data_IF_846541936990
#
_entry.id   IF_846541936990
#
_cell.length_a   1.000
_cell.length_b   1.000
_cell.length_c   1.000
_cell.angle_alpha   90.00
_cell.angle_beta   90.00
_cell.angle_gamma   90.00
#
_symmetry.space_group_name_H-M   'P 1'
#
loop_
_entity.id
_entity.type
_entity.pdbx_description
1 polymer ?
#
# COMPACT_ATOMS: atom_id res chain seq x y z
N UNK A 1 -4.11 -13.39 1.64
CA UNK A 1 -5.37 -13.51 2.00
C UNK A 1 -6.08 -13.50 0.53
N UNK A 2 -7.15 -13.97 -0.28
CA UNK A 2 -7.67 -13.99 -1.25
C UNK A 2 -9.38 -13.95 -1.04
N UNK A 3 -10.17 -13.39 -1.66
CA UNK A 3 -11.35 -13.57 -1.60
C UNK A 3 -12.14 -14.40 -2.83
N UNK A 4 -12.99 -14.80 -3.10
CA UNK A 4 -13.40 -15.82 -3.57
C UNK A 4 -15.02 -15.82 -3.18
N UNK A 5 -15.78 -15.83 -4.27
CA UNK A 5 -17.43 -15.95 -3.70
C UNK A 5 -17.88 -15.38 -3.11
N UNK A 6 -17.20 -14.07 -2.27
CA UNK A 6 -17.60 -13.38 -1.04
C UNK A 6 -16.90 -14.29 0.43
N UNK A 7 -16.33 -15.18 -0.01
CA UNK A 7 -15.36 -15.95 1.40
C UNK A 7 -13.91 -15.50 1.25
N UNK A 8 -13.76 -15.23 2.58
CA UNK A 8 -11.76 -14.58 2.58
C UNK A 8 -11.35 -15.99 2.91
N UNK A 9 -10.46 -15.96 2.53
CA UNK A 9 -9.35 -17.50 2.22
C UNK A 9 -8.33 -17.13 2.71
N UNK A 10 -7.23 -17.87 3.56
CA UNK A 10 -6.00 -17.10 4.19
C UNK A 10 -5.78 -18.31 3.05
N UNK A 11 -4.09 -17.71 2.41
CA UNK A 11 -3.22 -18.98 1.83
C UNK A 11 -2.33 -19.22 2.53
N UNK A 12 -2.17 -20.57 2.51
CA UNK A 12 -0.73 -21.38 3.11
C UNK A 12 0.19 -21.00 2.62
N UNK A 13 1.00 -20.68 3.71
CA UNK A 13 2.14 -19.97 3.55
C UNK A 13 3.08 -21.19 2.83
N UNK A 14 2.90 -22.58 3.04
CA UNK A 14 3.29 -23.87 2.66
C UNK A 14 2.90 -24.02 1.14
N UNK A 15 1.85 -23.64 0.74
CA UNK A 15 1.56 -24.35 -0.24
C UNK A 15 0.29 -22.95 -0.94
N UNK A 16 0.52 -22.28 -1.86
CA UNK A 16 -0.40 -20.95 -2.55
C UNK A 16 -1.85 -21.70 -3.26
N UNK A 17 -1.93 -23.21 -3.33
CA UNK A 17 -3.14 -23.56 -4.06
C UNK A 17 -4.19 -24.19 -2.58
N UNK A 18 -3.70 -24.37 -1.57
CA UNK A 18 -4.53 -24.46 -0.34
C UNK A 18 -5.11 -23.54 0.28
N UNK A 19 -6.55 -23.15 0.26
CA UNK A 19 -6.93 -22.21 0.54
C UNK A 19 -7.93 -22.17 1.77
N UNK A 20 -7.90 -21.88 2.87
CA UNK A 20 -8.57 -22.07 3.61
C UNK A 20 -9.87 -21.24 4.39
N UNK A 21 -10.98 -21.15 4.30
CA UNK A 21 -12.26 -20.38 4.79
C UNK A 21 -12.40 -19.95 6.41
N UNK A 22 -11.76 -18.64 6.35
CA UNK A 22 -12.26 -17.77 7.47
C UNK A 22 -13.39 -17.38 8.13
N UNK A 23 -13.95 -18.92 9.01
CA UNK A 23 -15.28 -18.45 9.77
C UNK A 23 -15.02 -17.37 10.68
N UNK A 24 -15.61 -16.46 9.84
CA UNK A 24 -15.49 -14.77 10.51
C UNK A 24 -17.34 -14.60 10.34
N UNK A 25 -16.84 -13.56 11.62
CA UNK A 25 -18.41 -12.57 11.56
C UNK A 25 -18.28 -12.13 9.79
N UNK A 26 -19.50 -11.64 9.36
CA UNK A 26 -19.07 -10.65 7.90
C UNK A 26 -18.86 -9.21 8.25
N UNK A 27 -19.09 -8.43 9.33
CA UNK A 27 -18.31 -7.54 9.93
C UNK A 27 -17.35 -7.08 9.84
N UNK A 28 -16.03 -8.59 10.38
CA UNK A 28 -14.76 -8.56 10.81
C UNK A 28 -14.29 -8.70 9.11
N UNK A 29 -14.69 -9.91 8.35
CA UNK A 29 -14.63 -10.05 6.61
C UNK A 29 -14.84 -8.41 6.31
N UNK A 30 -15.52 -7.94 5.96
CA UNK A 30 -15.32 -6.90 5.69
C UNK A 30 -14.44 -5.56 6.02
N UNK A 31 -13.77 -5.34 7.23
CA UNK A 31 -12.62 -4.87 8.16
C UNK A 31 -11.35 -5.46 7.38
N UNK A 32 -11.47 -6.66 7.49
CA UNK A 32 -10.38 -7.43 6.58
C UNK A 32 -10.25 -7.07 5.31
N UNK A 33 -11.48 -6.59 4.64
CA UNK A 33 -11.12 -6.37 3.34
C UNK A 33 -10.75 -5.13 2.97
N UNK A 34 -11.40 -4.34 4.30
CA UNK A 34 -10.80 -2.47 3.58
C UNK A 34 -9.56 -2.44 4.37
N UNK A 35 -8.84 -3.06 4.89
CA UNK A 35 -7.47 -3.19 5.63
C UNK A 35 -6.62 -3.94 5.02
N UNK A 36 -6.60 -4.94 4.35
CA UNK A 36 -5.73 -5.84 3.51
C UNK A 36 -4.99 -5.21 2.86
N UNK A 37 -3.74 -5.85 2.56
CA UNK A 37 -2.65 -5.32 1.33
C UNK A 37 -2.97 -5.40 -0.06
N UNK A 38 -3.43 -4.18 -0.88
CA UNK A 38 -3.55 -3.80 -1.78
C UNK A 38 -3.18 -2.66 -2.61
N UNK A 39 -3.03 -1.82 -3.76
CA UNK A 39 -2.98 -0.62 -4.01
C UNK A 39 -4.16 0.18 -3.92
N UNK A 40 -3.57 1.45 -2.94
CA UNK A 40 -4.19 2.72 -2.26
C UNK A 40 -4.09 3.89 -3.16
N UNK A 41 -4.99 4.60 -3.37
CA UNK A 41 -4.50 5.41 -3.38
C UNK A 41 -4.12 6.88 -2.04
N UNK A 42 -2.83 7.17 -2.54
CA UNK A 42 -2.09 7.92 -2.11
C UNK A 42 -2.04 9.44 -2.45
N UNK A 43 -2.02 10.66 -1.39
CA UNK A 43 -1.65 11.77 -2.02
C UNK A 43 -0.20 11.88 -1.98
N UNK A 44 0.89 12.13 -2.83
CA UNK A 44 2.16 12.33 -2.82
C UNK A 44 2.50 13.63 -3.83
N UNK A 45 3.59 13.92 -2.48
CA UNK A 45 4.25 15.36 -2.52
C UNK A 45 5.38 14.85 -3.86
N UNK A 46 5.12 16.05 -4.54
CA UNK A 46 5.95 16.08 -5.72
C UNK A 46 7.60 16.44 -5.68
N UNK A 47 7.69 17.07 -4.13
CA UNK A 47 9.01 17.44 -4.56
C UNK A 47 9.83 16.20 -3.40
N UNK A 48 9.12 15.73 -3.10
CA UNK A 48 9.51 14.71 -2.37
C UNK A 48 10.28 13.13 -3.21
N UNK A 49 9.40 13.35 -4.36
CA UNK A 49 9.89 11.77 -4.89
C UNK A 49 10.80 12.46 -5.71
N UNK A 50 11.10 13.74 -6.81
CA UNK A 50 12.05 14.20 -7.55
C UNK A 50 12.82 15.07 -6.61
N UNK A 51 14.01 15.19 -5.34
CA UNK A 51 14.52 15.98 -4.56
C UNK A 51 15.33 16.29 -5.37
N UNK A 52 16.01 15.99 -6.59
CA UNK A 52 16.88 16.80 -7.49
C UNK A 52 16.42 18.01 -8.63
N UNK A 53 14.78 17.94 -8.67
CA UNK A 53 13.92 19.11 -9.00
C UNK A 53 14.03 19.91 -8.14
N UNK A 54 14.94 20.31 -7.45
CA UNK A 54 15.22 21.81 -6.08
C UNK A 54 14.96 22.87 -6.23
N UNK A 55 14.63 23.55 -7.51
CA UNK A 55 13.73 24.65 -7.95
C UNK A 55 12.43 24.79 -8.26
N UNK A 56 11.78 23.56 -7.89
CA UNK A 56 10.40 23.53 -8.97
C UNK A 56 9.23 23.64 -8.36
N UNK A 57 8.63 24.50 -7.92
CA UNK A 57 7.26 24.89 -7.59
C UNK A 57 6.26 24.75 -8.04
N UNK A 58 6.06 22.76 -8.32
CA UNK A 58 4.89 22.27 -9.27
C UNK A 58 3.51 22.80 -8.43
N UNK A 59 2.81 22.97 -9.22
CA UNK A 59 1.26 23.02 -9.31
C UNK A 59 0.43 21.97 -10.16
N UNK A 60 -0.11 21.51 -9.50
CA UNK A 60 -0.37 20.82 -8.06
C UNK A 60 0.60 20.38 -7.25
N UNK A 61 0.90 20.76 -5.86
CA UNK A 61 2.36 20.08 -5.15
C UNK A 61 2.10 18.62 -5.13
N UNK A 62 0.70 18.23 -4.98
CA UNK A 62 0.43 16.48 -4.81
C UNK A 62 -0.06 15.90 -5.74
N UNK A 63 0.04 15.27 -6.70
CA UNK A 63 -0.11 13.90 -7.33
C UNK A 63 -1.22 13.32 -6.80
N UNK A 64 -2.23 12.16 -6.89
CA UNK A 64 -2.70 10.73 -6.58
C UNK A 64 -2.26 9.93 -7.91
N UNK A 65 -1.70 8.71 -6.61
CA UNK A 65 -1.01 7.91 -7.44
C UNK A 65 -1.64 6.40 -6.27
N UNK A 66 -0.97 5.29 -6.79
CA UNK A 66 -1.43 4.09 -6.14
C UNK A 66 -0.18 3.28 -5.78
N UNK A 67 -0.05 2.92 -4.16
CA UNK A 67 1.25 2.75 -3.17
C UNK A 67 0.65 1.49 -2.71
N UNK A 68 1.53 0.69 -2.33
CA UNK A 68 0.75 -0.22 -1.44
C UNK A 68 0.35 -0.52 -0.11
N UNK A 69 -0.25 -1.03 0.37
CA UNK A 69 -1.10 -0.06 1.41
C UNK A 69 -2.21 -1.20 2.06
N UNK A 70 -1.51 -1.17 3.54
CA UNK A 70 -3.11 -1.92 4.38
C UNK A 70 -2.05 -3.04 5.36
N UNK A 71 -2.48 -3.94 6.20
CA UNK A 71 -1.91 -4.88 6.76
C UNK A 71 -1.91 -6.11 6.09
N UNK A 72 -0.81 -6.85 6.77
CA UNK A 72 -0.45 -8.50 6.43
C UNK A 72 -0.90 -9.24 7.72
N UNK A 73 -1.29 -10.39 6.93
CA UNK A 73 -2.21 -11.59 8.20
C UNK A 73 -1.13 -12.32 9.27
N UNK A 74 0.01 -11.91 8.97
CA UNK A 74 1.31 -12.67 9.56
C UNK A 74 2.12 -11.36 10.27
N UNK A 75 2.25 -11.21 11.48
CA UNK A 75 3.41 -10.44 11.76
C UNK A 75 4.79 -10.76 10.80
N UNK A 76 5.55 -9.71 10.66
CA UNK A 76 7.39 -9.81 10.24
C UNK A 76 7.29 -9.83 8.29
N UNK A 77 5.47 -9.89 7.64
CA UNK A 77 5.40 -9.63 7.12
C UNK A 77 5.29 -7.92 6.46
N UNK A 78 5.35 -7.25 5.43
CA UNK A 78 5.50 -6.38 4.31
C UNK A 78 4.73 -5.88 3.58
N UNK A 79 3.60 -5.54 3.50
CA UNK A 79 3.02 -5.02 2.15
C UNK A 79 4.16 -4.90 1.12
N UNK A 80 4.38 -4.92 -0.52
CA UNK A 80 5.49 -4.83 -1.08
C UNK A 80 4.92 -4.71 -2.21
N UNK A 81 4.88 -3.52 -3.50
CA UNK A 81 4.72 -3.85 -4.61
C UNK A 81 5.43 -5.22 -5.35
N UNK A 82 4.76 -5.91 -6.11
CA UNK A 82 5.34 -6.55 -7.20
C UNK A 82 5.13 -6.27 -8.56
N UNK A 83 4.22 -5.49 -8.83
CA UNK A 83 4.36 -4.86 -10.34
C UNK A 83 4.20 -3.38 -10.20
N UNK A 84 4.79 -2.25 -10.97
CA UNK A 84 4.07 -1.30 -11.02
C UNK A 84 3.85 -0.62 -12.64
N UNK A 85 3.43 0.56 -12.59
CA UNK A 85 3.80 0.90 -13.96
C UNK A 85 3.82 2.53 -14.05
N UNK A 86 4.51 3.24 -14.99
CA UNK A 86 4.40 4.63 -14.80
C UNK A 86 3.05 5.32 -15.49
N UNK A 87 2.65 6.34 -14.45
CA UNK A 87 1.56 7.01 -15.55
C UNK A 87 1.93 8.56 -15.09
N UNK A 88 1.59 9.35 -16.01
CA UNK A 88 2.37 10.74 -16.50
C UNK A 88 1.05 11.44 -15.56
N UNK A 89 1.60 12.58 -14.97
CA UNK A 89 0.72 13.64 -14.44
C UNK A 89 1.06 14.73 -15.08
N UNK A 90 0.36 15.82 -15.29
CA UNK A 90 0.87 17.28 -16.22
C UNK A 90 0.83 17.98 -14.47
N UNK A 91 1.72 18.77 -14.77
CA UNK A 91 2.14 19.98 -13.64
C UNK A 91 2.49 21.44 -14.29
N UNK A 92 2.40 22.19 -13.46
CA UNK A 92 2.63 23.56 -13.87
C UNK A 92 3.50 24.02 -12.97
N UNK A 93 4.87 24.83 -13.64
CA UNK A 93 5.60 25.17 -13.20
C UNK A 93 5.33 26.75 -13.00
N UNK A 94 5.61 27.55 -11.74
CA UNK A 94 5.28 29.07 -11.58
C UNK A 94 5.32 29.83 -12.77
N UNK A 95 6.20 29.69 -13.52
CA UNK A 95 5.79 30.33 -15.08
C UNK A 95 4.69 30.01 -15.76
N UNK A 96 3.99 29.30 -15.44
CA UNK A 96 2.58 28.81 -16.35
C UNK A 96 3.06 27.86 -17.32
N UNK A 97 4.59 27.22 -17.54
CA UNK A 97 4.89 25.96 -17.96
C UNK A 97 4.10 24.76 -17.65
N UNK A 98 3.87 23.78 -18.86
CA UNK A 98 3.43 22.95 -18.32
C UNK A 98 4.13 21.55 -18.94
N UNK A 99 4.51 21.07 -17.61
CA UNK A 99 5.21 19.69 -17.79
C UNK A 99 4.60 18.35 -17.41
N UNK A 100 5.17 17.12 -18.27
CA UNK A 100 4.59 15.70 -17.73
C UNK A 100 5.80 15.33 -16.92
N UNK A 101 5.26 14.95 -15.87
CA UNK A 101 6.44 14.07 -14.74
C UNK A 101 5.32 12.75 -14.62
N UNK A 102 6.18 11.54 -14.87
CA UNK A 102 5.73 10.01 -14.75
C UNK A 102 6.05 9.81 -13.44
N UNK A 103 4.70 9.28 -12.84
CA UNK A 103 5.41 8.85 -11.24
C UNK A 103 5.02 7.20 -11.25
N UNK A 104 5.43 6.74 -10.44
CA UNK A 104 5.58 5.18 -10.46
C UNK A 104 4.38 5.06 -9.44
N UNK A 105 3.25 4.04 -10.25
CA UNK A 105 2.10 3.68 -9.87
C UNK A 105 1.52 1.68 -9.22
N UNK A 106 1.56 1.62 -7.99
CA UNK A 106 1.56 0.26 -7.92
C UNK A 106 0.01 -0.71 -8.49
N UNK A 107 0.61 -1.72 -9.54
CA UNK A 107 -0.57 -2.45 -9.84
C UNK A 107 -0.99 -3.50 -9.36
N UNK A 108 -0.06 -4.22 -8.19
CA UNK A 108 0.00 -5.74 -7.77
C UNK A 108 0.72 -5.41 -6.40
N UNK A 109 0.03 -6.29 -5.17
CA UNK A 109 1.05 -5.90 -3.95
C UNK A 109 0.88 -6.94 -3.42
N UNK A 110 1.80 -7.54 -2.84
CA UNK A 110 1.59 -9.04 -1.92
C UNK A 110 2.91 -8.36 -0.21
N UNK A 111 2.41 -9.99 0.56
CA UNK A 111 3.21 -9.67 1.87
C UNK A 111 4.15 -10.65 2.06
N UNK A 112 5.04 -9.97 1.47
CA UNK A 112 6.53 -10.46 1.65
C UNK A 112 7.47 -10.15 2.84
N UNK A 113 8.01 -11.35 3.37
CA UNK A 113 9.02 -10.94 4.31
C UNK A 113 10.87 -10.25 4.12
N UNK A 114 10.56 -9.07 4.88
CA UNK A 114 11.65 -8.35 4.88
C UNK A 114 13.09 -9.00 5.64
N UNK A 115 13.93 -9.43 5.11
CA UNK A 115 14.88 -9.55 5.85
C UNK A 115 15.57 -8.28 6.86
N UNK A 116 15.79 -8.36 8.16
CA UNK A 116 15.76 -7.25 8.58
C UNK A 116 17.08 -6.73 8.42
N UNK A 117 17.40 -5.36 7.93
CA UNK A 117 18.58 -4.43 7.96
C UNK A 117 18.31 -4.12 9.39
N UNK A 118 17.54 -4.05 9.95
CA UNK A 118 17.98 -3.51 11.43
C UNK A 118 16.17 -3.89 12.36
N UNK A 119 16.44 -4.40 13.66
CA UNK A 119 15.16 -4.95 13.80
C UNK A 119 14.95 -3.36 14.88
N UNK A 120 13.71 -3.21 14.61
CA UNK A 120 13.04 -1.80 15.33
C UNK A 120 12.31 -2.65 16.44
N UNK A 121 12.41 -2.79 17.75
CA UNK A 121 11.43 -3.46 19.03
C UNK A 121 10.45 -1.70 18.87
N UNK A 122 9.53 -1.90 18.76
CA UNK A 122 8.65 -0.79 18.96
C UNK A 122 7.44 -1.85 20.34
N UNK A 123 7.32 -1.05 21.45
CA UNK A 123 6.49 -1.44 22.89
C UNK A 123 5.29 -1.59 21.84
N UNK A 124 4.54 -2.17 22.56
CA UNK A 124 2.83 -1.88 22.35
C UNK A 124 2.23 -1.06 22.99
N UNK A 125 1.38 -0.32 22.32
CA UNK A 125 0.66 0.19 23.27
C UNK A 125 -0.47 -0.32 23.69
N UNK A 126 -0.39 -0.97 24.63
CA UNK A 126 -1.91 -1.71 25.20
C UNK A 126 -3.19 -0.67 25.69
N UNK A 127 -4.19 -0.38 24.78
CA UNK A 127 -5.56 0.00 25.74
C UNK A 127 -6.72 -0.59 25.33
N UNK A 128 -6.63 -1.99 25.56
CA UNK A 128 -8.33 -2.50 25.57
C UNK A 128 -8.98 -2.11 26.70
N UNK A 129 -9.90 -1.02 26.08
CA UNK A 129 -11.21 -0.68 26.75
C UNK A 129 -12.12 -1.66 26.36
N UNK A 130 -12.57 -2.07 27.08
CA UNK A 130 -13.82 -2.55 27.55
C UNK A 130 -15.09 -2.38 27.69
N UNK A 131 -16.02 -2.17 27.28
CA UNK A 131 -17.50 -1.89 27.17
C UNK A 131 -18.02 -2.73 28.17
#
# INVERSE_FOLDING_TARGET
>A
MRLLNGMLYYIIPDNPSLLTPLHTSPVILEEIQRTMCTPREVCLEVSKEYPESTSHFYVPRCVSVHRCGGCCPQEGLYCTNTSHIYINKTLSHRDRSMVMVAFVNHTSCECLSKRPLHSVIRRAAAAHLTV
#
